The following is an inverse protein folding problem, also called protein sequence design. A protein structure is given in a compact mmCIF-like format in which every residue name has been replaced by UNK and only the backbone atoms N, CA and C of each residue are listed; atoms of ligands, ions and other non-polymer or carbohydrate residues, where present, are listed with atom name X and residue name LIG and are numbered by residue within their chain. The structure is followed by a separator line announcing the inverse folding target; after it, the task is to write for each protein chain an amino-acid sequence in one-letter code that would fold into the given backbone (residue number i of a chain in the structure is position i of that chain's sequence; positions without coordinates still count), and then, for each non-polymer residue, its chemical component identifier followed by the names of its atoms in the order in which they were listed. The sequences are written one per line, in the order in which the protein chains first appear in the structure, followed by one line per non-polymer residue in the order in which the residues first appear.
data_IF_155930000717
#
_entry.id   IF_155930000717
#
_cell.length_a   1.000
_cell.length_b   1.000
_cell.length_c   1.000
_cell.angle_alpha   90.00
_cell.angle_beta   90.00
_cell.angle_gamma   90.00
#
_symmetry.space_group_name_H-M   'P 1'
#
loop_
_entity.id
_entity.type
_entity.pdbx_description
1 polymer ?
#
# COMPACT_ATOMS: atom_id res chain seq x y z
N UNK A 1 -6.67 -11.38 -0.27
CA UNK A 1 -5.06 -10.88 0.42
C UNK A 1 -5.14 -12.44 1.51
N UNK A 2 -3.99 -12.98 1.10
CA UNK A 2 -3.54 -13.88 1.86
C UNK A 2 -2.67 -13.96 3.23
N UNK A 3 -2.88 -14.05 4.26
CA UNK A 3 -2.03 -13.99 5.72
C UNK A 3 -0.92 -15.06 5.35
N UNK A 4 0.32 -14.82 5.66
CA UNK A 4 1.58 -15.54 5.32
C UNK A 4 1.85 -16.25 6.47
N UNK A 5 1.81 -15.49 7.73
CA UNK A 5 2.61 -15.81 9.29
C UNK A 5 1.36 -14.99 9.97
N UNK A 6 0.91 -15.79 11.25
CA UNK A 6 0.45 -15.82 12.64
C UNK A 6 0.56 -15.27 13.60
N UNK A 7 2.20 -15.18 13.88
CA UNK A 7 2.71 -14.81 14.93
C UNK A 7 3.64 -13.80 14.40
N UNK A 8 3.52 -12.43 15.69
CA UNK A 8 4.99 -11.72 15.70
C UNK A 8 4.80 -10.51 14.63
N UNK A 9 5.46 -10.62 13.94
CA UNK A 9 5.56 -10.23 12.29
C UNK A 9 4.48 -10.41 11.69
N UNK A 10 3.22 -9.35 11.01
CA UNK A 10 2.32 -9.92 10.25
C UNK A 10 2.17 -9.47 8.33
N UNK A 11 2.59 -10.49 7.92
CA UNK A 11 2.74 -10.98 6.27
C UNK A 11 2.05 -11.21 5.47
N UNK A 12 1.02 -10.28 4.98
CA UNK A 12 0.17 -10.31 3.79
C UNK A 12 0.22 -10.29 2.23
N UNK A 13 0.02 -11.23 1.84
CA UNK A 13 -0.08 -11.47 0.03
C UNK A 13 -1.15 -10.27 0.02
N UNK A 14 -0.63 -9.15 -0.74
CA UNK A 14 -1.80 -8.23 -1.63
C UNK A 14 -1.17 -8.21 -3.30
N UNK A 15 -2.52 -8.58 -3.46
CA UNK A 15 -3.10 -8.57 -5.76
C UNK A 15 -3.66 -7.57 -5.81
N UNK A 16 -3.49 -6.53 -6.74
CA UNK A 16 -4.43 -5.45 -7.47
C UNK A 16 -4.25 -5.90 -9.01
N UNK A 17 -5.62 -5.93 -9.10
CA UNK A 17 -6.01 -6.07 -10.90
C UNK A 17 -5.49 -4.59 -11.45
N UNK A 18 -5.17 -4.24 -12.62
CA UNK A 18 -4.56 -3.37 -13.46
C UNK A 18 -6.31 -2.13 -13.03
N UNK A 19 -5.38 -1.22 -12.86
CA UNK A 19 -6.39 0.35 -12.44
C UNK A 19 -6.46 0.49 -10.82
N UNK A 20 -6.98 -1.14 -10.30
CA UNK A 20 -7.13 -1.06 -9.14
C UNK A 20 -6.28 -0.45 -8.10
N UNK A 21 -7.19 0.21 -6.90
CA UNK A 21 -6.43 0.73 -5.58
C UNK A 21 -6.74 1.02 -4.19
N UNK A 22 -6.42 0.84 -3.22
CA UNK A 22 -7.05 0.95 -2.23
C UNK A 22 -7.06 2.62 -1.75
N UNK A 23 -8.16 3.23 -0.66
CA UNK A 23 -8.31 4.25 -0.61
C UNK A 23 -7.05 5.13 0.63
N UNK A 24 -7.57 6.50 0.52
CA UNK A 24 -6.71 7.09 1.45
C UNK A 24 -6.64 6.42 2.45
N UNK A 25 -5.84 5.95 3.64
CA UNK A 25 -5.88 5.62 5.36
C UNK A 25 -4.44 5.92 5.44
N UNK A 26 -4.59 5.39 7.32
CA UNK A 26 -3.59 6.19 8.11
C UNK A 26 -3.85 4.63 9.19
N UNK A 27 -2.48 4.32 9.44
CA UNK A 27 -1.81 3.63 10.24
C UNK A 27 -1.57 3.64 11.52
N UNK A 28 -2.60 3.62 12.38
CA UNK A 28 -2.22 4.29 13.87
C UNK A 28 -1.30 2.70 14.84
N UNK A 29 -0.50 3.55 15.53
CA UNK A 29 0.40 2.95 16.42
C UNK A 29 1.26 1.36 15.98
N UNK A 30 1.11 1.63 14.55
CA UNK A 30 1.94 0.79 14.01
C UNK A 30 2.43 0.89 12.64
N UNK A 31 3.73 0.77 11.89
CA UNK A 31 3.97 1.20 10.34
C UNK A 31 3.68 0.22 9.64
N UNK A 32 4.19 0.25 8.30
CA UNK A 32 3.96 -0.67 7.56
C UNK A 32 5.14 -1.35 6.59
N UNK A 33 5.57 -2.25 6.05
CA UNK A 33 6.76 -2.33 5.25
C UNK A 33 5.99 -2.88 3.38
N UNK A 34 6.05 -2.75 2.52
CA UNK A 34 6.00 -3.02 1.22
C UNK A 34 6.87 -3.70 0.62
N UNK A 35 7.00 -4.82 0.00
CA UNK A 35 7.98 -5.05 -1.07
C UNK A 35 7.38 -5.57 -2.03
N UNK A 36 7.57 -5.36 -3.18
CA UNK A 36 6.47 -5.54 -4.00
C UNK A 36 7.27 -6.72 -4.77
N UNK A 37 6.62 -7.76 -5.45
CA UNK A 37 6.92 -9.03 -6.11
C UNK A 37 6.75 -9.05 -7.24
N UNK A 38 5.84 -8.43 -8.33
CA UNK A 38 4.75 -8.65 -9.22
C UNK A 38 4.52 -7.11 -10.05
N UNK A 39 4.70 -6.82 -11.01
CA UNK A 39 4.09 -5.63 -11.37
C UNK A 39 4.64 -4.28 -11.14
N UNK A 40 3.47 -3.23 -11.55
CA UNK A 40 3.96 -2.18 -11.64
C UNK A 40 2.96 -1.45 -10.70
N UNK A 41 2.82 -0.44 -9.94
CA UNK A 41 2.16 0.18 -8.82
C UNK A 41 2.38 1.68 -8.63
N UNK A 42 1.83 2.13 -7.87
CA UNK A 42 2.18 3.41 -7.31
C UNK A 42 2.36 3.04 -5.66
N UNK A 43 2.69 4.09 -5.06
CA UNK A 43 2.43 4.53 -3.76
C UNK A 43 2.66 6.08 -3.70
N UNK A 44 1.57 7.29 -2.55
CA UNK A 44 1.42 8.20 -2.59
C UNK A 44 1.08 8.06 -1.04
N UNK A 45 2.41 9.43 -0.36
CA UNK A 45 1.87 9.69 0.63
C UNK A 45 1.18 11.26 0.40
N UNK A 46 0.04 11.93 1.55
CA UNK A 46 -0.41 12.75 1.42
C UNK A 46 0.50 14.27 1.11
N UNK A 47 -0.08 14.75 0.10
CA UNK A 47 1.08 16.16 -0.19
C UNK A 47 2.28 15.99 -0.60
N UNK A 48 2.38 15.14 -1.12
CA UNK A 48 3.98 14.33 -1.36
C UNK A 48 3.58 13.91 -3.65
N UNK A 49 4.46 13.99 -4.04
CA UNK A 49 4.26 13.46 -5.45
C UNK A 49 4.18 11.85 -5.17
N UNK A 50 3.21 10.95 -6.06
CA UNK A 50 3.61 9.61 -5.79
C UNK A 50 4.43 8.80 -6.60
N UNK A 51 5.27 7.79 -5.95
CA UNK A 51 6.49 7.06 -6.19
C UNK A 51 5.89 5.65 -7.04
N UNK A 52 6.42 5.85 -8.38
CA UNK A 52 6.25 4.47 -9.12
C UNK A 52 6.95 3.57 -8.42
N UNK A 53 6.60 2.20 -8.19
CA UNK A 53 6.88 0.74 -7.56
C UNK A 53 6.71 0.02 -8.93
N UNK A 54 7.93 -1.28 -8.92
CA UNK A 54 8.16 -2.14 -9.67
C UNK A 54 8.97 -3.40 -8.93
N UNK A 55 8.94 -4.72 -9.47
CA UNK A 55 8.99 -5.67 -8.95
C UNK A 55 10.83 -5.83 -7.42
N UNK A 56 10.81 -5.69 -6.70
CA UNK A 56 11.97 -5.79 -6.19
C UNK A 56 12.05 -4.51 -5.09
N UNK A 57 11.59 -3.29 -5.64
CA UNK A 57 11.07 -2.10 -4.48
C UNK A 57 10.55 -2.29 -3.05
N UNK A 58 11.14 -2.06 -2.06
CA UNK A 58 10.60 -1.79 -1.00
C UNK A 58 10.22 -0.24 -0.36
N UNK A 59 8.86 -0.18 0.02
CA UNK A 59 8.65 0.84 0.92
C UNK A 59 8.07 1.04 2.46
N UNK A 60 8.81 1.62 2.84
CA UNK A 60 9.17 1.76 4.37
C UNK A 60 7.41 2.92 5.15
N UNK A 61 6.42 2.37 5.27
CA UNK A 61 5.40 3.51 5.52
C UNK A 61 5.23 3.87 7.29
N UNK A 62 5.91 4.71 7.65
CA UNK A 62 5.76 4.79 9.37
C UNK A 62 4.11 5.30 9.52
N UNK A 63 3.91 5.14 10.82
CA UNK A 63 2.89 4.89 11.07
C UNK A 63 2.16 6.56 11.05
N UNK A 64 1.47 6.82 11.05
CA UNK A 64 0.23 8.36 11.22
C UNK A 64 0.29 9.11 10.11
N UNK A 65 0.78 8.27 8.68
CA UNK A 65 1.10 8.46 7.18
C UNK A 65 -0.18 8.52 6.70
N UNK A 66 -0.81 9.58 6.27
CA UNK A 66 -1.81 9.15 5.27
C UNK A 66 -1.15 8.91 3.83
N UNK A 67 -2.29 8.00 3.53
CA UNK A 67 -1.27 7.11 1.95
C UNK A 67 -2.33 6.59 1.46
N UNK A 68 -1.90 5.98 0.39
CA UNK A 68 -2.66 4.90 -0.57
C UNK A 68 -1.61 4.03 -1.60
N UNK A 69 -2.05 2.79 -1.68
CA UNK A 69 -1.16 1.86 -2.55
C UNK A 69 -2.47 0.98 -3.74
N UNK A 70 -1.46 1.04 -4.92
CA UNK A 70 -2.52 0.17 -5.91
C UNK A 70 -1.50 0.38 -7.18
N UNK A 71 -2.43 -0.14 -8.41
CA UNK A 71 -1.70 -1.11 -9.56
C UNK A 71 -2.10 0.36 -10.62
N UNK A 72 -0.86 0.41 -11.50
CA UNK A 72 -0.52 0.97 -12.45
C UNK A 72 -2.01 0.61 -13.55
N UNK A 73 -2.64 1.57 -14.19
CA UNK A 73 -3.82 1.04 -15.13
C UNK A 73 -3.41 0.33 -16.03
N UNK A 74 -2.57 -0.49 -16.38
CA UNK A 74 -1.88 -1.34 -17.03
C UNK A 74 -1.01 -2.62 -16.83
N UNK A 75 -1.33 -3.11 -15.85
CA UNK A 75 -0.32 -3.79 -14.88
C UNK A 75 -1.29 -4.56 -13.67
N UNK A 76 -0.95 -5.49 -13.54
CA UNK A 76 -1.16 -6.31 -11.72
C UNK A 76 -0.48 -6.00 -11.12
N UNK A 77 -0.80 -5.66 -9.99
CA UNK A 77 0.73 -5.36 -8.92
C UNK A 77 0.03 -6.41 -7.80
N UNK A 78 1.48 -6.91 -7.42
CA UNK A 78 1.39 -7.58 -5.95
C UNK A 78 2.86 -7.35 -5.20
N UNK A 79 2.09 -7.20 -4.13
CA UNK A 79 3.28 -7.15 -3.12
C UNK A 79 2.89 -7.59 -1.42
N UNK A 80 4.10 -8.17 -0.75
CA UNK A 80 3.62 -8.35 0.22
C UNK A 80 3.85 -6.88 1.41
N UNK A 81 3.27 -7.25 2.39
CA UNK A 81 2.62 -6.14 3.60
C UNK A 81 3.46 -6.34 4.39
N UNK A 82 4.41 -6.33 5.30
CA UNK A 82 4.45 -6.53 6.57
C UNK A 82 4.08 -5.41 7.92
N UNK A 83 3.58 -5.97 8.97
CA UNK A 83 3.14 -4.89 9.91
C UNK A 83 3.57 -5.61 11.06
N UNK A 84 4.81 -5.19 12.07
CA UNK A 84 4.52 -5.36 13.44
C UNK A 84 3.38 -5.14 14.11
N UNK A 85 2.26 -6.39 15.10
CA UNK A 85 1.21 -5.81 15.81
C UNK A 85 2.19 -5.26 16.86
N UNK A 86 0.87 -4.45 17.75
CA UNK A 86 1.23 -3.33 18.25
C UNK A 86 -0.19 -3.31 18.68
N UNK A 87 -0.38 -3.17 20.70
CA UNK A 87 -1.43 -2.39 20.99
C UNK A 87 -2.07 -1.44 20.82
N UNK A 88 -3.57 -1.82 20.37
CA UNK A 88 -4.13 -0.44 20.00
C UNK A 88 -4.12 -0.42 18.57
N UNK A 89 -3.00 -0.94 18.00
CA UNK A 89 -2.87 -0.51 16.07
C UNK A 89 -4.55 -0.61 15.45
N UNK A 90 -4.54 0.04 14.55
CA UNK A 90 -5.40 0.30 13.92
C UNK A 90 -5.55 0.94 12.62
N UNK A 91 -6.20 0.59 11.44
CA UNK A 91 -6.39 1.33 10.42
C UNK A 91 -7.34 2.54 10.05
N UNK A 92 -7.35 3.62 10.04
CA UNK A 92 -8.40 4.09 9.24
C UNK A 92 -8.18 4.27 8.20
N UNK A 93 -9.53 4.14 7.62
CA UNK A 93 -9.57 4.39 6.54
C UNK A 93 -11.01 5.94 5.75
N UNK A 94 -9.96 6.66 4.53
CA UNK A 94 -10.35 7.52 4.22
C UNK A 94 -11.28 7.51 3.47
N UNK A 95 -11.16 8.80 2.67
CA UNK A 95 -11.32 9.33 1.05
C UNK A 95 -10.97 8.39 0.01
N UNK A 96 -11.20 8.48 -1.01
CA UNK A 96 -11.14 7.56 -2.30
C UNK A 96 -9.87 8.41 -3.11
N UNK A 97 -9.35 7.65 -3.74
CA UNK A 97 -8.44 8.15 -4.43
C UNK A 97 -9.39 8.66 -5.86
N UNK A 98 -9.12 9.74 -6.03
CA UNK A 98 -10.17 10.15 -7.17
C UNK A 98 -9.57 9.92 -8.81
N UNK A 99 -10.06 9.65 -9.51
CA UNK A 99 -9.77 8.92 -11.04
C UNK A 99 -9.12 9.99 -11.07
N UNK A 100 -9.57 11.64 -11.07
CA UNK A 100 -8.44 12.64 -11.65
C UNK A 100 -6.90 12.43 -11.50
N UNK A 101 -7.28 12.34 -10.32
CA UNK A 101 -5.22 12.18 -9.24
C UNK A 101 -4.72 11.24 -10.15
N UNK A 102 -5.58 10.01 -10.02
CA UNK A 102 -4.85 8.24 -10.56
C UNK A 102 -4.75 8.79 -12.05
N UNK A 103 -5.58 9.14 -12.92
CA UNK A 103 -5.14 9.66 -14.03
C UNK A 103 -3.59 10.14 -14.26
N UNK A 104 -3.43 11.44 -13.43
CA UNK A 104 -2.05 12.31 -14.13
C UNK A 104 -1.07 10.78 -13.86
N UNK A 105 -1.26 10.07 -13.07
CA UNK A 105 0.37 9.43 -12.68
C UNK A 105 0.56 8.47 -13.82
N UNK A 106 -0.41 8.55 -14.85
CA UNK A 106 0.13 7.32 -16.24
C UNK A 106 0.44 8.30 -17.11
#
# INVERSE_FOLDING_TARGET
VNTLTKDGVRAVNVTFEPACRNNWHIHHKSGQILMVTEGRGYYQEWGKPAQELKAGDVVNIPEGVKHWHGAAKDSWFSHIALAVPAEGASTEWLEDVSDEEYAKLQ
#
